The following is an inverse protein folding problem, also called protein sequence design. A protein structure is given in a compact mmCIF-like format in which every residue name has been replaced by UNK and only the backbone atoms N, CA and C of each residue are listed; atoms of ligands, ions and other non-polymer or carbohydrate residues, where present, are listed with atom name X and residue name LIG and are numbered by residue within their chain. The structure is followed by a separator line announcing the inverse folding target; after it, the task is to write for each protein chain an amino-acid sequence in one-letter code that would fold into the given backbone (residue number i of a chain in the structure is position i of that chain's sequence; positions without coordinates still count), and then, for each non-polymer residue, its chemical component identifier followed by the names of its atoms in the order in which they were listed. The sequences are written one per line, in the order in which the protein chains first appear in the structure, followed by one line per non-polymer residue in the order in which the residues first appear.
data_IF_903941724669
#
_entry.id   IF_903941724669
#
_cell.length_a   1.000
_cell.length_b   1.000
_cell.length_c   1.000
_cell.angle_alpha   90.00
_cell.angle_beta   90.00
_cell.angle_gamma   90.00
#
_symmetry.space_group_name_H-M   'P 1'
#
loop_
_entity.id
_entity.type
_entity.pdbx_description
1 polymer ?
#
# COMPACT_ATOMS: atom_id res chain seq x y z
N UNK A 1 19.62 30.29 91.86
CA UNK A 1 18.69 31.30 92.02
C UNK A 1 19.49 32.13 92.62
N UNK A 2 19.64 33.41 91.90
CA UNK A 2 19.84 34.17 91.02
C UNK A 2 19.86 35.34 91.17
N UNK A 3 21.06 35.71 90.88
CA UNK A 3 21.56 37.44 91.11
C UNK A 3 22.10 37.33 89.44
N UNK A 4 21.08 37.62 88.14
CA UNK A 4 20.49 38.97 87.95
C UNK A 4 21.36 39.65 87.00
N UNK A 5 21.85 39.14 85.98
CA UNK A 5 22.21 40.21 84.86
C UNK A 5 22.04 41.82 85.52
N UNK A 6 22.73 42.56 86.21
CA UNK A 6 22.70 44.28 86.41
C UNK A 6 23.38 44.86 84.47
N UNK A 7 22.33 44.31 83.66
CA UNK A 7 22.64 44.87 82.49
C UNK A 7 22.17 46.28 81.98
N UNK A 8 23.46 47.07 81.83
CA UNK A 8 23.50 48.60 81.85
C UNK A 8 22.41 48.69 81.16
N UNK A 9 21.03 49.46 81.28
CA UNK A 9 19.95 49.55 80.83
C UNK A 9 20.31 50.33 78.88
N UNK A 10 21.11 51.38 79.44
CA UNK A 10 21.65 52.04 77.93
C UNK A 10 22.24 51.65 77.16
N UNK A 11 23.29 50.28 77.24
CA UNK A 11 23.73 49.66 76.54
C UNK A 11 22.50 48.32 75.87
N UNK A 12 21.54 48.59 76.56
CA UNK A 12 20.63 47.58 75.81
C UNK A 12 19.97 48.56 74.81
N UNK A 13 19.75 49.49 74.81
CA UNK A 13 19.04 50.60 74.14
C UNK A 13 19.85 50.72 72.40
N UNK A 14 20.54 51.08 72.98
CA UNK A 14 22.01 50.95 71.80
C UNK A 14 22.11 49.74 71.12
N UNK A 15 22.17 48.78 72.00
CA UNK A 15 21.86 47.21 71.06
C UNK A 15 20.51 47.24 70.18
N UNK A 16 19.21 47.80 70.31
CA UNK A 16 18.37 47.62 69.95
C UNK A 16 18.23 48.48 69.07
N UNK A 17 18.42 49.98 69.01
CA UNK A 17 19.20 50.77 67.94
C UNK A 17 19.73 50.24 66.85
N UNK A 18 20.81 49.92 67.24
CA UNK A 18 21.40 49.00 66.12
C UNK A 18 21.21 48.03 65.48
N UNK A 19 19.95 47.17 66.37
CA UNK A 19 19.46 46.15 65.56
C UNK A 19 18.42 46.40 64.73
N UNK A 20 17.50 47.79 64.76
CA UNK A 20 16.36 48.28 64.29
C UNK A 20 17.22 48.71 62.98
N UNK A 21 18.31 49.49 62.97
CA UNK A 21 18.72 50.33 61.69
C UNK A 21 19.11 49.34 60.96
N UNK A 22 19.74 48.12 61.24
CA UNK A 22 20.19 46.64 60.32
C UNK A 22 18.80 45.96 60.11
N UNK A 23 18.17 45.84 60.88
CA UNK A 23 16.76 45.01 60.45
C UNK A 23 16.30 46.42 59.34
N UNK A 24 15.92 47.63 59.38
CA UNK A 24 15.84 48.54 57.91
C UNK A 24 16.37 48.58 57.14
N UNK A 25 17.82 48.67 56.90
CA UNK A 25 18.62 48.36 55.75
C UNK A 25 18.42 46.53 55.49
N UNK A 26 18.67 45.67 56.26
CA UNK A 26 18.36 44.96 55.38
C UNK A 26 17.01 44.22 54.73
N UNK A 27 15.34 45.26 55.16
CA UNK A 27 14.17 45.31 54.38
C UNK A 27 14.27 45.94 53.34
N UNK A 28 14.83 47.21 53.15
CA UNK A 28 15.40 48.17 52.05
C UNK A 28 16.30 47.39 51.15
N UNK A 29 17.16 46.45 51.46
CA UNK A 29 17.82 45.66 50.75
C UNK A 29 17.36 44.25 49.61
N UNK A 30 16.41 43.88 50.58
CA UNK A 30 15.25 42.92 49.83
C UNK A 30 14.35 43.76 49.35
N UNK A 31 13.95 44.77 49.48
CA UNK A 31 12.80 44.91 48.45
C UNK A 31 13.34 45.84 47.34
N UNK A 32 15.05 46.20 47.18
CA UNK A 32 15.25 46.51 45.87
C UNK A 32 15.34 45.35 45.10
N UNK A 33 16.10 44.26 45.81
CA UNK A 33 16.09 42.72 45.30
C UNK A 33 15.03 42.10 44.43
N UNK A 34 13.81 42.22 45.78
CA UNK A 34 12.63 41.75 44.53
C UNK A 34 11.99 42.65 43.47
N UNK A 35 12.24 44.11 43.49
CA UNK A 35 11.81 44.86 42.04
C UNK A 35 12.55 44.61 41.33
N UNK A 36 14.12 44.33 41.55
CA UNK A 36 14.90 44.19 40.38
C UNK A 36 14.31 42.41 39.63
N UNK A 37 14.21 41.51 40.43
CA UNK A 37 13.03 40.01 40.08
C UNK A 37 11.99 40.60 39.51
N UNK A 38 11.67 41.51 39.73
CA UNK A 38 9.94 41.74 39.61
C UNK A 38 10.00 42.36 37.67
N UNK A 39 11.29 43.02 37.72
CA UNK A 39 11.29 43.49 36.65
C UNK A 39 12.08 43.02 35.36
N UNK A 40 12.85 41.35 35.83
CA UNK A 40 13.47 40.68 35.27
C UNK A 40 12.41 39.54 34.46
N UNK A 41 11.35 39.38 35.00
CA UNK A 41 10.37 38.06 35.04
C UNK A 41 9.26 39.15 33.70
N UNK A 42 9.17 40.15 34.61
CA UNK A 42 8.54 41.22 33.42
C UNK A 42 8.53 40.93 31.79
N UNK A 43 9.72 41.32 31.93
CA UNK A 43 10.71 41.39 30.94
C UNK A 43 10.89 40.47 29.97
N UNK A 44 11.16 39.36 30.88
CA UNK A 44 11.30 37.73 29.93
C UNK A 44 9.70 37.44 29.41
N UNK A 45 8.81 37.91 30.20
CA UNK A 45 7.23 37.48 29.78
C UNK A 45 6.66 38.18 28.62
N UNK A 46 7.48 39.36 28.66
CA UNK A 46 6.83 39.80 27.68
C UNK A 46 7.47 40.06 26.29
N UNK A 47 8.98 39.64 26.56
CA UNK A 47 9.80 38.60 25.05
C UNK A 47 9.15 37.25 24.38
N UNK A 48 8.56 36.59 25.40
CA UNK A 48 7.85 35.79 25.43
C UNK A 48 6.72 35.62 24.85
N UNK A 49 5.87 36.06 25.31
CA UNK A 49 4.47 37.16 24.73
C UNK A 49 4.68 37.83 23.37
N UNK A 50 5.30 38.62 22.89
CA UNK A 50 5.77 38.75 21.55
C UNK A 50 5.99 37.92 20.79
N UNK A 51 7.26 36.74 21.20
CA UNK A 51 7.78 35.64 20.44
C UNK A 51 6.15 35.13 20.11
N UNK A 52 5.64 34.30 21.43
CA UNK A 52 4.07 33.63 20.87
C UNK A 52 2.98 34.60 20.04
N UNK A 53 2.88 35.78 20.04
CA UNK A 53 1.91 36.85 19.15
C UNK A 53 2.71 36.64 17.78
N UNK A 54 3.71 37.27 17.37
CA UNK A 54 4.44 37.51 16.35
C UNK A 54 4.82 35.43 15.38
N UNK A 55 5.01 34.26 16.54
CA UNK A 55 4.75 33.39 16.00
C UNK A 55 3.07 33.18 15.32
N UNK A 56 2.36 33.54 15.89
CA UNK A 56 0.95 33.00 15.51
C UNK A 56 0.30 33.15 14.44
N UNK A 57 0.82 35.03 14.49
CA UNK A 57 0.59 35.66 12.78
C UNK A 57 1.51 34.82 11.83
N UNK A 58 2.26 35.03 11.69
CA UNK A 58 3.26 33.80 10.83
C UNK A 58 2.94 32.55 10.87
N UNK A 59 2.22 31.95 11.56
CA UNK A 59 1.48 30.39 11.66
C UNK A 59 0.03 30.79 10.80
N UNK A 60 -0.93 31.54 11.29
CA UNK A 60 -2.13 32.31 10.54
C UNK A 60 -1.76 32.08 9.21
N UNK A 61 -0.94 33.17 8.64
CA UNK A 61 -0.61 33.18 7.49
C UNK A 61 -0.11 32.46 6.55
N UNK A 62 0.76 31.60 7.55
CA UNK A 62 1.45 30.00 6.63
C UNK A 62 0.33 29.15 6.64
N UNK A 63 -0.52 28.72 7.02
CA UNK A 63 -1.52 27.63 7.20
C UNK A 63 -2.19 27.70 5.75
N UNK A 64 -2.52 28.92 5.39
CA UNK A 64 -3.81 28.78 3.89
C UNK A 64 -2.18 28.44 2.83
N UNK A 65 -0.89 29.10 3.02
CA UNK A 65 0.14 28.58 2.64
C UNK A 65 0.35 27.44 1.89
N UNK A 66 0.52 26.79 3.20
CA UNK A 66 0.91 25.43 3.86
C UNK A 66 -0.27 24.36 3.33
N UNK A 67 -1.49 25.23 3.40
CA UNK A 67 -2.54 23.85 2.92
C UNK A 67 -2.84 23.90 1.56
N UNK A 68 -2.73 25.21 0.77
CA UNK A 68 -2.06 25.04 -0.84
C UNK A 68 -1.39 24.06 -1.09
N UNK A 69 -0.24 24.04 -0.83
CA UNK A 69 0.94 23.18 -1.55
C UNK A 69 0.69 21.94 -0.67
N UNK A 70 0.03 21.03 0.66
CA UNK A 70 -0.16 19.97 0.62
C UNK A 70 -0.99 19.41 0.05
N UNK A 71 -1.92 20.28 -0.20
CA UNK A 71 -3.05 19.99 -1.48
C UNK A 71 -2.99 19.57 -3.01
N UNK A 72 -1.89 20.29 -3.00
CA UNK A 72 -1.32 20.30 -4.33
C UNK A 72 -0.02 18.86 -4.54
N UNK A 73 0.34 18.60 -3.56
CA UNK A 73 1.44 17.50 -3.23
C UNK A 73 0.07 16.31 -3.48
N UNK A 74 -0.46 16.17 -2.45
CA UNK A 74 -1.70 15.19 -2.58
C UNK A 74 -2.44 15.36 -3.79
N UNK A 75 -2.57 15.69 -4.63
CA UNK A 75 -3.60 16.22 -6.01
C UNK A 75 -2.37 15.17 -6.90
N UNK A 76 -1.14 15.40 -6.81
CA UNK A 76 0.25 15.03 -7.99
C UNK A 76 0.68 14.14 -8.10
N UNK A 77 0.03 13.28 -6.23
CA UNK A 77 -0.02 11.77 -6.01
C UNK A 77 -0.89 10.93 -6.77
N UNK A 78 -2.18 11.28 -6.69
CA UNK A 78 -3.20 10.65 -6.94
C UNK A 78 -3.51 10.67 -8.14
N UNK A 79 -2.93 11.87 -9.08
CA UNK A 79 -2.66 11.95 -10.31
C UNK A 79 -1.77 11.03 -11.28
N UNK A 80 -0.43 11.36 -10.51
CA UNK A 80 0.73 9.96 -10.67
C UNK A 80 0.18 8.70 -10.73
N UNK A 81 -0.63 8.52 -9.68
CA UNK A 81 -0.61 6.90 -9.33
C UNK A 81 -1.73 6.35 -10.39
N UNK A 82 -2.99 7.20 -11.11
CA UNK A 82 -3.60 6.60 -11.63
C UNK A 82 -2.97 6.91 -12.76
N UNK A 83 -2.18 8.10 -13.34
CA UNK A 83 -1.93 7.61 -14.76
C UNK A 83 -0.78 6.33 -14.71
N UNK A 84 0.17 6.46 -13.84
CA UNK A 84 0.84 5.12 -13.90
C UNK A 84 0.02 3.83 -13.89
N UNK A 85 -1.24 3.78 -13.24
CA UNK A 85 -2.37 2.28 -13.33
C UNK A 85 -2.28 2.02 -14.54
N UNK A 86 -3.07 3.32 -15.15
CA UNK A 86 -3.66 3.05 -16.21
C UNK A 86 -2.62 2.98 -17.60
N UNK A 87 -1.40 3.24 -17.69
CA UNK A 87 -0.20 2.61 -18.49
C UNK A 87 0.01 1.08 -18.34
N UNK A 88 0.49 1.29 -17.28
CA UNK A 88 1.10 0.10 -16.95
C UNK A 88 -0.25 -1.63 -17.11
N UNK A 89 -1.24 -1.48 -16.64
CA UNK A 89 -2.41 -2.13 -16.99
C UNK A 89 -2.98 -1.92 -18.68
N UNK A 90 -2.82 -1.06 -19.03
CA UNK A 90 -2.92 -1.33 -20.42
C UNK A 90 -1.77 -1.38 -21.12
N UNK A 91 -0.21 -1.86 -20.89
CA UNK A 91 0.52 -2.65 -21.69
C UNK A 91 0.32 -4.12 -21.04
N UNK A 92 0.02 -4.31 -20.20
CA UNK A 92 0.14 -5.84 -19.76
C UNK A 92 -1.02 -6.46 -20.35
N UNK A 93 -2.22 -6.03 -20.22
CA UNK A 93 -3.62 -5.92 -21.12
C UNK A 93 -3.43 -6.24 -22.35
N UNK A 94 -2.47 -5.23 -22.82
CA UNK A 94 -2.16 -5.30 -24.43
C UNK A 94 -1.37 -6.69 -24.76
N UNK A 95 -0.94 -6.84 -24.20
CA UNK A 95 0.53 -7.84 -24.50
C UNK A 95 0.08 -9.25 -24.09
N UNK A 96 -1.27 -9.69 -23.10
CA UNK A 96 -1.94 -10.49 -22.78
C UNK A 96 -3.34 -10.76 -23.93
N UNK A 97 -3.79 -9.73 -24.51
CA UNK A 97 -4.58 -9.54 -25.44
C UNK A 97 -4.26 -10.09 -26.35
N UNK A 98 -3.24 -9.50 -27.16
CA UNK A 98 -2.70 -10.05 -28.69
C UNK A 98 -2.00 -11.66 -28.61
N UNK A 99 -1.63 -12.17 -27.54
CA UNK A 99 -0.98 -13.61 -27.53
C UNK A 99 -1.97 -14.49 -27.30
N UNK A 100 -3.17 -14.18 -26.64
CA UNK A 100 -4.10 -15.17 -26.15
C UNK A 100 -4.74 -15.18 -27.74
N UNK A 101 -5.41 -13.95 -28.43
CA UNK A 101 -6.02 -13.88 -29.46
C UNK A 101 -5.24 -14.16 -30.96
N UNK A 102 -4.16 -14.00 -31.02
CA UNK A 102 -3.15 -14.62 -31.71
C UNK A 102 -3.03 -16.16 -31.63
N UNK A 103 -2.91 -16.56 -30.83
CA UNK A 103 -3.05 -18.23 -30.44
C UNK A 103 -4.49 -18.73 -30.86
N UNK A 104 -5.53 -18.29 -30.02
CA UNK A 104 -6.76 -18.74 -31.01
C UNK A 104 -7.20 -18.81 -32.15
N UNK A 105 -6.49 -17.20 -32.85
CA UNK A 105 -6.58 -17.42 -34.46
C UNK A 105 -6.03 -18.11 -35.27
N UNK A 106 -4.84 -18.49 -34.42
CA UNK A 106 -3.57 -19.62 -34.91
C UNK A 106 -4.33 -20.94 -34.94
N UNK A 107 -5.25 -21.52 -34.09
CA UNK A 107 -5.99 -22.74 -33.73
C UNK A 107 -6.98 -23.01 -34.69
N UNK A 108 -7.75 -21.98 -34.66
CA UNK A 108 -8.72 -21.89 -35.84
C UNK A 108 -8.80 -21.85 -36.99
N UNK A 109 -7.67 -21.18 -37.22
CA UNK A 109 -6.82 -21.36 -39.13
C UNK A 109 -6.29 -22.73 -39.58
N UNK A 110 -5.98 -23.33 -38.36
CA UNK A 110 -4.92 -24.34 -38.56
C UNK A 110 -6.33 -25.25 -38.52
N UNK A 111 -7.18 -25.35 -37.25
CA UNK A 111 -8.79 -26.28 -37.60
C UNK A 111 -9.11 -26.05 -39.27
N UNK A 112 -9.20 -24.73 -39.27
CA UNK A 112 -10.13 -24.67 -40.93
C UNK A 112 -9.05 -25.29 -42.03
N UNK A 113 -7.72 -25.06 -42.33
CA UNK A 113 -6.53 -25.60 -42.73
C UNK A 113 -6.80 -27.10 -43.24
N UNK A 114 -7.09 -27.71 -41.78
CA UNK A 114 -7.01 -29.28 -41.38
C UNK A 114 -7.80 -29.64 -42.57
N UNK A 115 -9.27 -29.19 -42.17
CA UNK A 115 -10.49 -29.56 -42.95
C UNK A 115 -10.36 -30.07 -44.49
N UNK A 116 -9.22 -28.67 -45.18
CA UNK A 116 -8.80 -28.69 -46.76
C UNK A 116 -7.62 -29.43 -47.25
N UNK A 117 -7.36 -30.13 -46.29
CA UNK A 117 -5.86 -31.43 -46.00
C UNK A 117 -6.84 -32.88 -46.99
N UNK A 118 -6.11 -33.36 -47.81
CA UNK A 118 -6.69 -34.49 -48.29
C UNK A 118 -7.19 -35.77 -47.25
N UNK A 119 -6.73 -35.68 -45.95
CA UNK A 119 -7.14 -36.09 -44.87
C UNK A 119 -8.56 -35.68 -44.63
N UNK A 120 -8.52 -34.10 -44.56
CA UNK A 120 -9.93 -33.34 -44.08
C UNK A 120 -10.97 -34.32 -44.88
N UNK A 121 -10.72 -33.83 -46.29
CA UNK A 121 -11.59 -34.16 -47.15
C UNK A 121 -12.16 -35.76 -47.13
N UNK A 122 -11.14 -36.27 -46.98
CA UNK A 122 -11.82 -38.15 -46.47
C UNK A 122 -12.26 -38.23 -45.21
N UNK A 123 -12.32 -37.72 -44.03
CA UNK A 123 -12.94 -37.80 -42.80
C UNK A 123 -14.26 -36.75 -43.20
N UNK A 124 -15.01 -35.83 -44.05
CA UNK A 124 -15.70 -35.12 -44.59
C UNK A 124 -16.57 -36.11 -45.14
N UNK A 125 -15.95 -36.78 -46.11
CA UNK A 125 -16.73 -37.44 -46.82
C UNK A 125 -17.17 -38.72 -46.06
N UNK A 126 -16.40 -39.46 -45.30
CA UNK A 126 -16.83 -40.69 -44.39
C UNK A 126 -17.68 -40.47 -43.41
N UNK A 127 -17.83 -38.97 -42.59
CA UNK A 127 -18.47 -38.15 -41.99
C UNK A 127 -20.54 -38.15 -42.47
N UNK A 128 -20.48 -37.89 -44.10
CA UNK A 128 -21.31 -37.47 -44.23
C UNK A 128 -21.57 -39.31 -44.49
N UNK A 129 -21.30 -40.68 -45.02
CA UNK A 129 -21.47 -41.68 -45.12
C UNK A 129 -22.03 -42.30 -43.88
N UNK A 130 -22.25 -41.40 -42.83
CA UNK A 130 -22.08 -41.99 -41.34
C UNK A 130 -21.36 -42.57 -40.73
N UNK A 131 -20.24 -43.25 -41.04
CA UNK A 131 -19.32 -44.19 -40.99
C UNK A 131 -18.32 -43.49 -39.98
N UNK A 132 -18.08 -41.71 -39.53
CA UNK A 132 -16.82 -41.35 -39.10
C UNK A 132 -17.61 -41.24 -37.59
N UNK A 133 -18.87 -41.35 -37.20
CA UNK A 133 -18.87 -40.91 -35.51
C UNK A 133 -19.19 -42.72 -35.37
N UNK A 134 -19.59 -43.66 -36.01
CA UNK A 134 -19.96 -44.78 -35.70
C UNK A 134 -18.83 -45.77 -36.08
N UNK A 135 -17.62 -44.96 -36.09
CA UNK A 135 -15.79 -45.50 -36.31
C UNK A 135 -15.32 -44.98 -34.73
N UNK A 136 -15.72 -43.86 -34.56
CA UNK A 136 -15.62 -42.93 -33.19
C UNK A 136 -15.74 -43.47 -32.09
N UNK A 137 -17.12 -44.05 -32.24
CA UNK A 137 -17.69 -44.58 -30.90
C UNK A 137 -17.83 -46.41 -31.16
N UNK A 138 -16.63 -46.94 -31.88
CA UNK A 138 -16.33 -48.24 -31.88
C UNK A 138 -17.87 -49.11 -32.42
N UNK A 139 -18.78 -48.48 -32.85
CA UNK A 139 -19.90 -49.35 -33.15
C UNK A 139 -20.25 -49.83 -34.74
N UNK A 140 -19.20 -49.95 -35.23
CA UNK A 140 -19.13 -50.48 -36.59
C UNK A 140 -19.00 -51.86 -36.54
N UNK A 141 -19.68 -52.73 -37.30
CA UNK A 141 -19.50 -54.45 -36.98
C UNK A 141 -18.29 -54.31 -37.83
N UNK A 142 -17.64 -55.48 -37.39
CA UNK A 142 -16.27 -56.14 -37.35
C UNK A 142 -15.19 -54.90 -37.00
N UNK A 143 -15.49 -54.50 -36.19
CA UNK A 143 -14.38 -53.41 -35.03
C UNK A 143 -14.78 -53.70 -33.78
N UNK A 144 -13.61 -53.82 -32.94
CA UNK A 144 -14.10 -53.86 -31.00
C UNK A 144 -12.64 -52.92 -31.04
N UNK A 145 -13.61 -52.42 -29.88
CA UNK A 145 -12.47 -51.46 -28.91
C UNK A 145 -11.69 -52.09 -28.10
N UNK A 146 -10.32 -51.70 -28.09
CA UNK A 146 -9.18 -52.77 -26.87
C UNK A 146 -8.48 -51.80 -26.68
N UNK A 147 -7.78 -51.73 -25.50
CA UNK A 147 -6.96 -50.85 -24.82
C UNK A 147 -6.11 -51.10 -24.58
N UNK A 148 -5.04 -49.99 -25.58
CA UNK A 148 -3.30 -49.57 -25.66
C UNK A 148 -2.94 -49.27 -24.30
N UNK A 149 -2.37 -49.81 -24.00
CA UNK A 149 -1.81 -49.64 -22.09
C UNK A 149 -0.46 -48.73 -22.50
N UNK A 150 -0.02 -48.56 -23.54
CA UNK A 150 0.95 -47.40 -24.46
C UNK A 150 0.22 -46.29 -24.34
N UNK A 151 -0.74 -45.86 -24.86
CA UNK A 151 -0.87 -44.50 -25.44
C UNK A 151 -2.26 -44.25 -24.19
N UNK A 152 -2.53 -45.32 -23.14
CA UNK A 152 -3.56 -45.39 -22.48
C UNK A 152 -5.16 -44.44 -22.86
N UNK A 153 -5.20 -45.07 -24.29
CA UNK A 153 -6.29 -44.79 -24.81
C UNK A 153 -7.05 -46.16 -25.73
N UNK A 154 -8.01 -46.08 -25.33
CA UNK A 154 -8.84 -47.23 -26.06
C UNK A 154 -9.26 -46.68 -27.59
N UNK A 155 -8.07 -47.97 -28.91
CA UNK A 155 -8.46 -47.36 -29.99
C UNK A 155 -8.97 -48.87 -30.64
N UNK A 156 -9.65 -48.42 -31.71
CA UNK A 156 -10.49 -49.38 -32.36
C UNK A 156 -10.04 -50.50 -33.49
N UNK A 157 -9.80 -51.61 -33.02
CA UNK A 157 -9.46 -52.88 -34.51
C UNK A 157 -10.44 -53.27 -35.02
N UNK A 158 -10.24 -53.09 -36.10
CA UNK A 158 -10.92 -54.50 -37.17
C UNK A 158 -11.29 -55.74 -36.23
N UNK A 159 -11.47 -56.42 -36.56
CA UNK A 159 -11.90 -58.29 -35.47
C UNK A 159 -11.04 -58.97 -36.89
N UNK A 160 -10.32 -59.56 -36.43
CA UNK A 160 -9.62 -60.83 -37.55
C UNK A 160 -10.17 -61.97 -37.69
N UNK A 161 -10.23 -62.58 -38.72
CA UNK A 161 -10.94 -63.78 -38.91
C UNK A 161 -9.74 -65.11 -39.62
N UNK A 162 -10.06 -65.89 -39.53
CA UNK A 162 -9.46 -67.04 -40.45
C UNK A 162 -8.41 -66.96 -41.42
N UNK A 163 -9.23 -65.60 -42.11
CA UNK A 163 -8.53 -64.98 -43.71
C UNK A 163 -7.78 -63.65 -43.43
N UNK A 164 -7.94 -63.54 -42.53
CA UNK A 164 -6.94 -62.31 -42.00
C UNK A 164 -8.03 -60.97 -41.44
N UNK A 165 -7.35 -59.82 -41.41
CA UNK A 165 -8.32 -58.37 -41.04
C UNK A 165 -9.64 -58.47 -42.19
N UNK A 166 -10.73 -58.86 -41.93
CA UNK A 166 -11.19 -58.52 -43.12
C UNK A 166 -12.58 -57.60 -42.45
N UNK A 167 -12.43 -56.11 -43.08
CA UNK A 167 -13.68 -55.07 -42.67
C UNK A 167 -14.80 -55.83 -43.21
N UNK A 168 -16.08 -56.86 -42.72
CA UNK A 168 -16.56 -56.85 -43.46
C UNK A 168 -17.98 -55.63 -43.65
N UNK A 169 -18.45 -55.42 -45.05
CA UNK A 169 -19.25 -54.23 -45.52
C UNK A 169 -20.75 -54.04 -44.96
#
# INVERSE_FOLDING_TARGET
MSDMLEEDPFELFKRVEKSITKATGSMERLASEQDNRCRTISDAAEKASRLAVEASDVFSAGKRRLMIWTGLCAAMLVCGGMLGGYWLGRSDGWSQGNAIGHQQALTENAAAAWGNTPSGQLAFQMDKAGLLQALGHCHLPGYEAKYEPKDKRTFCYPTQNASGWSVQP
#
